data_IF_077953453950
#
_entry.id   IF_077953453950
#
_cell.length_a   1.000
_cell.length_b   1.000
_cell.length_c   1.000
_cell.angle_alpha   90.00
_cell.angle_beta   90.00
_cell.angle_gamma   90.00
#
_symmetry.space_group_name_H-M   'P 1'
#
loop_
_entity.id
_entity.type
_entity.pdbx_description
1 polymer ?
#
# COMPACT_ATOMS: atom_id res chain seq x y z
N UNK A 1 -3.02 17.49 -2.11
CA UNK A 1 -1.92 16.92 -0.65
C UNK A 1 -0.27 17.81 -0.70
N UNK A 2 -0.44 18.21 0.60
CA UNK A 2 0.60 19.13 0.69
C UNK A 2 2.16 18.13 0.32
N UNK A 3 3.51 19.15 -0.20
CA UNK A 3 4.84 18.20 -0.04
C UNK A 3 5.20 17.61 0.60
N UNK A 4 5.18 18.19 2.01
CA UNK A 4 5.97 17.55 2.95
C UNK A 4 5.13 16.11 3.57
N UNK A 5 4.20 16.04 3.58
CA UNK A 5 2.83 15.16 4.08
C UNK A 5 3.09 14.44 2.91
N UNK A 6 3.39 14.20 1.74
CA UNK A 6 3.59 13.14 0.76
C UNK A 6 5.01 12.84 0.93
N UNK A 7 6.00 13.46 0.68
CA UNK A 7 6.98 13.16 1.19
C UNK A 7 7.18 11.99 2.74
N UNK A 8 6.60 12.52 3.70
CA UNK A 8 6.20 11.45 4.73
C UNK A 8 5.67 10.42 4.75
N UNK A 9 4.31 10.22 3.26
CA UNK A 9 3.62 9.11 3.69
C UNK A 9 4.39 8.48 2.44
N UNK A 10 5.39 8.45 1.46
CA UNK A 10 6.02 7.44 0.61
C UNK A 10 7.33 6.91 1.44
N UNK A 11 7.88 7.30 1.87
CA UNK A 11 8.58 7.21 3.64
C UNK A 11 8.28 6.17 3.99
N UNK A 12 7.17 6.05 5.04
CA UNK A 12 6.92 5.24 5.77
C UNK A 12 5.52 3.82 4.80
N UNK A 13 5.10 4.46 3.60
CA UNK A 13 4.94 3.21 2.94
C UNK A 13 5.92 2.60 2.06
N UNK A 14 6.90 2.97 2.01
CA UNK A 14 7.86 2.01 1.76
C UNK A 14 8.85 1.38 2.58
N UNK A 15 9.26 1.48 3.30
CA UNK A 15 10.00 1.29 4.83
C UNK A 15 8.76 -0.16 5.03
N UNK A 16 7.59 0.55 5.59
CA UNK A 16 7.19 -0.62 6.50
C UNK A 16 6.59 -1.59 4.96
N UNK A 17 5.68 -1.55 4.34
CA UNK A 17 5.76 -2.68 3.30
C UNK A 17 7.14 -3.19 2.78
N UNK A 18 8.12 -2.72 2.21
CA UNK A 18 9.00 -3.39 1.95
C UNK A 18 9.50 -4.28 3.32
N UNK A 19 9.65 -3.98 4.54
CA UNK A 19 10.64 -4.68 5.68
C UNK A 19 9.40 -5.85 6.05
N UNK A 20 7.94 -5.73 6.04
CA UNK A 20 7.08 -6.94 6.01
C UNK A 20 7.56 -8.02 5.01
N UNK A 21 7.58 -7.55 4.17
CA UNK A 21 8.11 -8.54 2.95
C UNK A 21 10.21 -8.90 3.17
N UNK A 22 10.70 -8.58 4.29
CA UNK A 22 12.04 -8.89 4.92
C UNK A 22 13.23 -7.92 4.25
N UNK A 23 12.86 -6.46 3.40
CA UNK A 23 13.74 -5.54 3.53
C UNK A 23 14.54 -5.41 4.94
N UNK A 24 15.60 -4.97 5.07
CA UNK A 24 16.46 -4.79 5.87
C UNK A 24 16.92 -3.23 6.42
N UNK A 25 15.99 -2.42 5.35
CA UNK A 25 16.36 -0.98 5.43
C UNK A 25 15.76 -0.15 6.52
N UNK A 26 16.22 0.27 7.52
CA UNK A 26 15.76 1.47 8.59
C UNK A 26 14.79 2.39 7.42
N UNK A 27 13.98 3.11 8.33
CA UNK A 27 13.11 3.93 8.15
C UNK A 27 13.95 5.17 7.87
N UNK A 28 15.01 5.63 8.67
CA UNK A 28 16.00 6.43 7.95
C UNK A 28 16.91 6.35 6.60
N UNK A 29 17.15 5.12 6.34
CA UNK A 29 17.80 4.89 5.20
C UNK A 29 16.98 5.16 3.96
N UNK A 30 16.09 4.66 4.22
CA UNK A 30 14.43 4.68 3.10
C UNK A 30 14.25 6.16 2.58
N UNK A 31 14.43 7.18 3.99
CA UNK A 31 14.28 8.68 3.77
C UNK A 31 15.35 9.49 3.08
N UNK A 32 16.81 8.78 3.35
CA UNK A 32 17.85 8.90 2.44
C UNK A 32 18.12 8.73 0.84
N UNK A 33 17.73 7.40 0.71
CA UNK A 33 17.16 6.86 -0.90
C UNK A 33 16.14 7.88 -1.44
N UNK A 34 14.54 7.94 -0.78
CA UNK A 34 13.88 8.79 -1.05
C UNK A 34 13.40 10.34 -1.68
N UNK A 35 13.83 10.85 -0.58
CA UNK A 35 14.39 12.61 -0.56
C UNK A 35 15.36 13.12 -0.46
N UNK A 36 16.54 12.74 -0.30
CA UNK A 36 18.00 12.97 0.22
C UNK A 36 18.51 12.56 -0.96
N UNK A 37 18.05 11.85 -2.62
CA UNK A 37 19.18 10.63 -3.29
C UNK A 37 20.26 10.39 -2.63
N UNK A 38 20.58 10.22 -1.55
CA UNK A 38 21.24 8.87 -0.98
C UNK A 38 21.44 7.94 -0.96
N UNK A 39 22.42 6.62 -1.23
CA UNK A 39 23.08 5.75 -1.25
C UNK A 39 23.50 5.33 0.56
N UNK A 40 22.61 5.04 1.60
CA UNK A 40 23.37 5.38 2.81
C UNK A 40 24.45 4.33 3.09
N UNK A 41 24.81 3.17 2.41
CA UNK A 41 25.24 2.07 2.80
C UNK A 41 25.62 1.00 1.47
N UNK A 42 26.12 -0.29 1.15
CA UNK A 42 26.28 -0.57 0.62
C UNK A 42 25.35 -2.01 0.83
N UNK A 43 24.31 -1.96 -0.51
CA UNK A 43 23.22 -2.88 -0.25
C UNK A 43 23.30 -3.62 -2.05
N UNK A 44 21.95 -4.59 -1.83
CA UNK A 44 21.62 -5.55 -3.18
C UNK A 44 20.54 -4.99 -4.00
N UNK A 45 20.93 -4.98 -5.19
CA UNK A 45 20.22 -3.92 -6.33
C UNK A 45 18.56 -4.21 -5.94
N UNK A 46 17.94 -5.12 -5.43
CA UNK A 46 16.51 -6.06 -5.12
C UNK A 46 16.19 -4.76 -3.82
N UNK A 47 17.27 -5.13 -2.77
CA UNK A 47 16.73 -4.22 -1.32
C UNK A 47 16.63 -2.74 -1.69
N UNK A 48 17.28 -2.11 -2.42
CA UNK A 48 17.40 -0.49 -3.32
C UNK A 48 16.46 -0.84 -3.86
N UNK A 49 15.72 -1.59 -5.20
CA UNK A 49 15.04 -0.76 -5.64
C UNK A 49 13.21 -1.34 -5.15
N UNK A 50 12.93 -2.01 -3.90
CA UNK A 50 11.98 -2.31 -3.38
C UNK A 50 11.35 -0.88 -2.84
N UNK A 51 12.64 -0.06 -1.95
CA UNK A 51 12.02 0.80 -1.78
C UNK A 51 11.85 2.16 -2.87
N UNK A 52 13.23 2.10 -3.59
CA UNK A 52 12.89 3.35 -4.46
C UNK A 52 11.55 3.46 -5.96
N UNK A 53 11.34 1.99 -6.00
CA UNK A 53 10.16 2.60 -6.76
C UNK A 53 8.90 3.00 -5.83
N UNK A 54 9.44 2.68 -4.55
CA UNK A 54 7.65 3.74 -4.09
C UNK A 54 7.68 5.02 -4.45
N UNK A 55 9.35 5.74 -5.07
CA UNK A 55 8.86 6.85 -5.42
C UNK A 55 7.93 7.36 -6.70
N UNK A 56 8.25 6.32 -7.54
CA UNK A 56 7.65 6.20 -8.84
C UNK A 56 6.31 6.20 -8.86
N UNK A 57 5.65 5.33 -7.83
CA UNK A 57 4.39 4.45 -7.29
C UNK A 57 4.05 5.87 -6.88
N UNK A 58 4.57 6.87 -5.59
CA UNK A 58 3.63 7.52 -5.52
C UNK A 58 3.25 8.86 -6.51
N UNK A 59 3.91 9.34 -7.46
CA UNK A 59 4.43 10.00 -8.55
C UNK A 59 2.83 9.41 -9.00
N UNK A 60 2.70 8.05 -9.40
CA UNK A 60 1.71 7.44 -10.41
C UNK A 60 -0.02 7.81 -9.50
N UNK A 61 0.47 6.95 -7.99
CA UNK A 61 -0.37 7.27 -7.07
C UNK A 61 -1.22 9.08 -7.20
N UNK A 62 -0.70 10.01 -7.13
CA UNK A 62 -0.79 10.91 -7.08
C UNK A 62 -1.59 11.90 -8.06
N UNK A 63 -1.31 11.14 -9.12
CA UNK A 63 -2.12 11.41 -10.78
C UNK A 63 -2.89 10.65 -11.05
N UNK A 64 -3.39 9.25 -9.89
CA UNK A 64 -4.32 8.52 -10.65
C UNK A 64 -5.46 8.04 -9.51
N UNK A 65 -5.22 8.58 -8.19
CA UNK A 65 -6.40 7.87 -7.30
C UNK A 65 -7.40 8.28 -7.16
N UNK A 66 -7.79 9.14 -8.18
CA UNK A 66 -9.15 9.57 -8.66
C UNK A 66 -9.67 8.94 -9.39
N UNK A 67 -9.32 8.80 -10.30
CA UNK A 67 -9.51 7.66 -11.16
C UNK A 67 -10.27 6.73 -11.67
N UNK A 68 -11.09 5.55 -11.99
CA UNK A 68 -11.67 4.82 -11.94
C UNK A 68 -10.71 3.79 -11.67
N UNK A 69 -10.78 2.79 -11.30
CA UNK A 69 -9.72 1.41 -11.20
C UNK A 69 -9.68 0.67 -12.21
N UNK A 70 -8.68 -0.05 -12.72
CA UNK A 70 -9.23 -1.05 -13.65
C UNK A 70 -8.14 -1.86 -13.66
N UNK A 71 -8.34 -3.01 -14.63
CA UNK A 71 -7.12 -4.19 -14.39
C UNK A 71 -6.18 -3.77 -14.84
N UNK A 72 -5.68 -2.86 -16.25
CA UNK A 72 -5.15 -2.40 -16.52
C UNK A 72 -3.77 -1.67 -15.46
N UNK A 73 -4.63 -0.77 -14.44
CA UNK A 73 -3.90 0.15 -13.53
C UNK A 73 -3.35 -0.69 -12.61
N UNK A 74 -4.08 -2.07 -12.17
CA UNK A 74 -3.84 -2.71 -11.46
C UNK A 74 -2.04 -3.27 -11.87
N UNK A 75 -1.94 -3.93 -13.03
CA UNK A 75 -0.84 -4.68 -13.75
C UNK A 75 0.18 -3.67 -13.55
N UNK A 76 -0.30 -2.08 -13.75
CA UNK A 76 0.92 -0.72 -13.71
C UNK A 76 1.27 -0.91 -12.54
N UNK A 77 0.45 -0.53 -11.13
CA UNK A 77 1.18 -0.73 -10.02
C UNK A 77 1.94 -1.50 -9.96
N UNK A 78 1.76 -2.99 -10.01
CA UNK A 78 2.39 -3.94 -10.19
C UNK A 78 4.06 -3.41 -10.63
N UNK A 79 3.98 -3.17 -12.28
CA UNK A 79 4.99 -2.97 -13.26
C UNK A 79 6.09 -1.83 -12.30
N UNK A 80 5.31 -1.06 -11.75
CA UNK A 80 5.84 -0.09 -11.16
C UNK A 80 6.92 -0.30 -9.74
N UNK A 81 6.36 -1.08 -8.87
CA UNK A 81 6.20 -1.11 -7.52
C UNK A 81 7.89 -2.54 -7.98
N UNK A 82 7.61 -3.53 -9.31
CA UNK A 82 8.66 -4.58 -9.20
C UNK A 82 9.23 -4.22 -10.44
N UNK A 83 9.85 -2.90 -10.84
CA UNK A 83 10.53 -2.54 -11.57
C UNK A 83 11.85 -3.05 -11.50
N UNK A 84 12.65 -3.30 -12.44
CA UNK A 84 14.28 -3.86 -11.87
C UNK A 84 14.58 -4.89 -11.27
N UNK A 85 13.05 -5.48 -10.50
CA UNK A 85 13.34 -6.61 -9.09
C UNK A 85 12.79 -8.38 -10.12
N UNK A 86 11.61 -7.26 -10.96
CA UNK A 86 11.68 -8.58 -11.68
C UNK A 86 11.18 -8.50 -13.22
N UNK A 87 11.18 -9.62 -13.81
CA UNK A 87 11.05 -9.89 -15.50
C UNK A 87 9.62 -9.60 -16.09
N UNK A 88 9.15 -10.35 -14.99
CA UNK A 88 7.41 -10.73 -15.29
C UNK A 88 6.72 -9.64 -14.80
N UNK A 89 7.48 -8.64 -14.29
CA UNK A 89 6.63 -6.95 -14.04
C UNK A 89 5.27 -6.82 -14.97
N UNK A 90 4.34 -6.52 -14.21
CA UNK A 90 2.99 -5.96 -15.04
C UNK A 90 2.50 -7.18 -15.38
N UNK A 91 2.89 -8.75 -15.36
CA UNK A 91 1.96 -9.50 -16.38
C UNK A 91 1.67 -10.66 -15.00
N UNK A 92 0.29 -10.89 -14.87
CA UNK A 92 -0.39 -11.74 -14.03
C UNK A 92 0.35 -13.60 -14.36
N UNK A 93 0.63 -14.01 -12.92
CA UNK A 93 0.97 -15.32 -12.89
C UNK A 93 0.46 -16.18 -13.95
N UNK A 94 1.53 -16.73 -14.78
CA UNK A 94 1.11 -18.43 -15.62
C UNK A 94 0.87 -19.82 -14.69
N UNK A 95 1.17 -20.06 -13.44
CA UNK A 95 1.29 -20.75 -12.65
C UNK A 95 0.51 -21.08 -11.82
N UNK A 96 0.19 -21.77 -10.81
CA UNK A 96 0.03 -21.47 -9.40
C UNK A 96 0.65 -21.17 -8.60
N UNK A 97 0.52 -20.38 -8.18
CA UNK A 97 1.18 -19.93 -6.52
C UNK A 97 0.79 -20.70 -5.43
N UNK A 98 1.33 -20.92 -4.28
CA UNK A 98 1.55 -21.15 -2.74
C UNK A 98 1.90 -20.04 -2.30
N UNK A 99 0.90 -19.58 -1.24
CA UNK A 99 1.29 -18.79 0.08
C UNK A 99 1.90 -19.40 0.90
N UNK A 100 2.81 -19.06 1.44
CA UNK A 100 3.85 -19.77 2.75
C UNK A 100 2.21 -19.61 3.90
N UNK A 101 1.85 -20.43 4.66
CA UNK A 101 1.48 -19.94 5.78
C UNK A 101 -0.03 -19.85 5.82
N UNK A 102 -0.66 -19.26 4.82
CA UNK A 102 -1.95 -19.29 4.54
C UNK A 102 -3.12 -20.78 4.49
N UNK A 103 -4.22 -20.21 4.96
CA UNK A 103 -5.36 -21.49 5.08
C UNK A 103 -5.50 -21.77 4.08
N UNK A 104 -5.89 -20.73 2.74
CA UNK A 104 -6.27 -20.50 1.22
C UNK A 104 -5.34 -21.00 0.15
N UNK A 105 -6.07 -21.72 -0.51
CA UNK A 105 -5.73 -21.83 -2.10
C UNK A 105 -5.94 -20.57 -3.34
N UNK A 106 -4.90 -19.39 -3.34
CA UNK A 106 -5.05 -18.87 -4.75
C UNK A 106 -5.65 -19.35 -5.82
N UNK A 107 -6.24 -17.82 -5.76
CA UNK A 107 -7.18 -18.18 -7.67
C UNK A 107 -6.58 -19.08 -8.62
N UNK A 108 -6.84 -20.03 -9.40
CA UNK A 108 -5.30 -20.24 -10.65
C UNK A 108 -5.66 -19.25 -11.48
N UNK A 109 -4.62 -19.25 -12.55
CA UNK A 109 -4.26 -18.15 -13.04
C UNK A 109 -5.38 -17.84 -14.72
N UNK A 110 -6.10 -19.04 -15.05
CA UNK A 110 -7.43 -18.82 -16.15
C UNK A 110 -8.41 -17.92 -15.53
N UNK A 111 -8.86 -18.15 -13.89
CA UNK A 111 -9.56 -16.79 -13.78
C UNK A 111 -9.11 -15.71 -13.21
N UNK A 112 -7.71 -15.26 -12.80
CA UNK A 112 -7.55 -14.44 -12.24
C UNK A 112 -8.18 -12.87 -13.06
N UNK A 113 -8.12 -12.85 -14.37
CA UNK A 113 -8.88 -11.59 -14.61
C UNK A 113 -10.01 -11.33 -14.13
N UNK A 114 -10.95 -12.45 -14.85
CA UNK A 114 -12.52 -12.37 -14.06
C UNK A 114 -12.75 -12.20 -12.64
N UNK A 115 -11.61 -12.32 -11.66
CA UNK A 115 -11.57 -12.41 -10.13
C UNK A 115 -11.30 -11.11 -9.79
N UNK A 116 -10.41 -10.29 -10.58
CA UNK A 116 -10.37 -8.96 -10.23
C UNK A 116 -11.46 -8.05 -10.96
N UNK A 117 -12.17 -8.45 -11.92
CA UNK A 117 -13.46 -7.66 -12.24
C UNK A 117 -14.42 -7.68 -11.40
N UNK A 118 -14.59 -8.91 -11.06
CA UNK A 118 -15.44 -8.90 -9.93
C UNK A 118 -15.14 -8.20 -8.03
N UNK A 119 -13.77 -8.29 -7.94
CA UNK A 119 -12.80 -7.43 -7.15
C UNK A 119 -13.02 -6.21 -7.26
N UNK A 120 -13.20 -5.45 -8.03
CA UNK A 120 -13.08 -4.21 -8.63
C UNK A 120 -14.30 -3.68 -8.20
N UNK A 121 -15.42 -4.37 -8.52
CA UNK A 121 -16.53 -4.13 -8.83
C UNK A 121 -17.57 -4.49 -7.64
N UNK A 122 -17.15 -5.23 -6.79
CA UNK A 122 -17.67 -5.74 -5.62
C UNK A 122 -17.03 -4.11 -4.35
N UNK A 123 -15.93 -3.89 -4.37
CA UNK A 123 -15.12 -2.90 -3.53
C UNK A 123 -15.94 -1.72 -4.14
N UNK A 124 -16.03 -1.27 -5.23
CA UNK A 124 -16.74 -0.35 -6.13
C UNK A 124 -18.40 0.06 -5.41
N UNK A 125 -19.37 -1.26 -5.27
CA UNK A 125 -20.36 -1.32 -4.85
C UNK A 125 -20.42 -1.03 -3.31
N UNK A 126 -19.45 -1.91 -2.53
CA UNK A 126 -19.73 -1.81 -0.92
C UNK A 126 -19.16 -0.78 -0.67
N UNK A 127 -17.96 0.34 -1.19
CA UNK A 127 -17.53 1.86 -0.91
C UNK A 127 -18.54 2.82 -1.24
N UNK A 128 -19.36 2.83 -1.87
CA UNK A 128 -20.67 3.51 -2.51
C UNK A 128 -21.97 3.26 -1.63
N UNK A 129 -22.34 1.62 -0.93
CA UNK A 129 -23.07 1.82 0.10
C UNK A 129 -22.96 2.30 1.76
N UNK A 130 -21.14 2.55 1.53
CA UNK A 130 -20.74 2.83 2.88
C UNK A 130 -21.41 3.95 3.56
N UNK A 131 -22.19 4.32 4.50
CA UNK A 131 -22.40 5.52 5.37
C UNK A 131 -21.54 6.07 6.13
N UNK A 132 -20.51 5.23 6.23
CA UNK A 132 -19.82 5.99 7.88
C UNK A 132 -17.97 5.72 6.84
N UNK A 133 -17.03 6.51 7.80
CA UNK A 133 -15.67 6.18 7.72
C UNK A 133 -15.25 4.71 7.71
N UNK A 134 -15.92 4.22 8.98
CA UNK A 134 -15.33 2.95 9.51
C UNK A 134 -16.02 1.86 8.48
N UNK A 135 -16.89 1.94 8.11
CA UNK A 135 -17.33 1.14 7.23
C UNK A 135 -16.61 1.24 5.80
N UNK A 136 -16.33 2.33 5.35
CA UNK A 136 -15.63 2.44 4.06
C UNK A 136 -13.96 2.06 4.35
N UNK A 137 -13.42 1.54 5.50
CA UNK A 137 -12.20 0.77 5.71
C UNK A 137 -12.45 -0.39 6.22
N UNK A 138 -13.60 -1.07 6.39
CA UNK A 138 -14.05 -2.08 6.53
C UNK A 138 -14.25 -2.62 5.19
N UNK A 139 -15.01 -1.95 4.42
CA UNK A 139 -14.71 -2.46 3.04
C UNK A 139 -13.38 -2.61 2.12
N UNK A 140 -12.71 -1.54 2.35
CA UNK A 140 -11.26 -1.62 1.63
C UNK A 140 -10.46 -3.19 2.47
N UNK A 141 -10.14 -3.25 3.46
CA UNK A 141 -9.68 -3.96 4.35
C UNK A 141 -10.03 -5.54 4.41
N UNK A 142 -11.47 -5.67 4.09
CA UNK A 142 -12.16 -7.06 3.04
C UNK A 142 -11.29 -7.01 1.70
N UNK A 143 -11.58 -5.96 1.12
CA UNK A 143 -11.28 -6.08 -0.05
C UNK A 143 -9.49 -6.68 -0.38
N UNK A 144 -9.20 -5.99 0.70
CA UNK A 144 -7.36 -6.33 0.33
C UNK A 144 -7.59 -7.49 0.48
N UNK A 145 -8.13 -8.50 1.63
CA UNK A 145 -7.64 -10.12 2.30
C UNK A 145 -8.23 -10.75 1.12
N UNK A 146 -9.63 -10.22 -0.16
CA UNK A 146 -9.91 -11.03 -1.27
C UNK A 146 -8.55 -10.64 -2.06
N UNK A 147 -8.15 -9.49 -2.51
CA UNK A 147 -7.29 -9.41 -3.37
C UNK A 147 -5.74 -10.51 -3.31
N UNK A 148 -5.06 -10.92 -1.37
CA UNK A 148 -4.14 -11.41 -1.56
C UNK A 148 -4.88 -13.14 -1.48
N UNK A 149 -6.36 -13.34 -1.71
CA UNK A 149 -6.39 -14.62 -1.89
C UNK A 149 -7.17 -14.68 -3.44
N UNK A 150 -6.88 -13.77 -4.53
CA UNK A 150 -6.70 -13.82 -6.21
C UNK A 150 -5.25 -13.94 -6.17
N UNK A 151 -3.94 -13.24 -5.32
CA UNK A 151 -3.14 -13.36 -5.90
C UNK A 151 -2.25 -13.29 -7.36
N UNK A 152 -2.68 -12.15 -7.95
CA UNK A 152 -2.46 -12.36 -9.15
C UNK A 152 -1.38 -12.60 -10.03
N UNK A 153 -0.44 -12.27 -9.28
CA UNK A 153 0.92 -12.16 -9.91
C UNK A 153 2.25 -13.15 -8.93
N UNK A 154 3.17 -13.26 -9.73
CA UNK A 154 4.26 -14.56 -9.28
C UNK A 154 5.04 -13.97 -8.07
N UNK A 155 5.00 -12.60 -7.65
CA UNK A 155 5.36 -12.50 -6.49
C UNK A 155 4.95 -10.67 -6.33
N UNK A 156 4.85 -9.96 -5.09
CA UNK A 156 5.09 -8.34 -4.99
C UNK A 156 3.34 -8.62 -4.74
N UNK A 157 2.61 -9.31 -4.58
CA UNK A 157 1.15 -9.29 -4.20
C UNK A 157 0.81 -8.53 -3.14
N UNK A 158 1.24 -8.81 -1.87
CA UNK A 158 1.12 -7.58 -0.52
C UNK A 158 1.49 -6.52 -1.21
N UNK A 159 2.82 -6.18 -1.61
CA UNK A 159 3.38 -5.02 -2.13
C UNK A 159 1.76 -4.07 -2.68
N UNK A 160 1.06 -4.63 -3.74
CA UNK A 160 0.47 -4.06 -4.34
C UNK A 160 -0.44 -3.95 -3.43
N UNK A 161 -1.24 -5.02 -3.00
CA UNK A 161 -2.17 -5.28 -1.79
C UNK A 161 -2.04 -3.90 -0.62
N UNK A 162 -1.07 -3.77 0.19
CA UNK A 162 -1.11 -2.48 0.86
C UNK A 162 -1.02 -1.61 -0.43
N UNK A 163 -0.39 -0.89 -1.77
CA UNK A 163 -0.40 0.15 -2.05
C UNK A 163 -2.61 0.62 -2.41
N UNK A 164 -3.05 -0.46 -2.93
CA UNK A 164 -4.72 -0.17 -2.71
C UNK A 164 -5.19 0.03 -1.83
N UNK A 165 -4.95 -0.32 -0.56
CA UNK A 165 -5.90 0.01 0.53
C UNK A 165 -5.07 1.83 0.66
N UNK A 166 -3.78 2.44 0.71
CA UNK A 166 -3.60 3.87 0.42
C UNK A 166 -4.43 4.19 -0.42
N UNK A 167 -4.34 3.62 -1.76
CA UNK A 167 -4.74 4.44 -3.42
C UNK A 167 -6.80 4.66 -2.76
N UNK A 168 -7.30 3.68 -1.99
CA UNK A 168 -8.48 3.95 -2.26
C UNK A 168 -8.93 4.39 -0.66
N UNK A 169 -7.93 4.67 0.23
CA UNK A 169 -8.36 5.66 1.59
C UNK A 169 -8.26 6.96 0.71
N UNK A 170 -7.07 7.01 -0.23
CA UNK A 170 -6.87 8.57 -0.90
C UNK A 170 -8.35 9.21 -1.87
N UNK A 171 -9.26 8.01 -2.18
CA UNK A 171 -10.18 8.22 -3.14
C UNK A 171 -11.20 8.39 -2.22
N UNK A 172 -11.46 8.19 -1.05
CA UNK A 172 -12.41 7.53 -0.37
C UNK A 172 -12.43 8.91 0.57
N UNK A 173 -11.51 9.73 0.59
CA UNK A 173 -10.37 11.09 1.63
C UNK A 173 -10.39 10.48 2.97
N UNK A 174 -10.14 9.50 2.63
CA UNK A 174 -10.36 8.83 4.56
C UNK A 174 -8.15 8.88 4.88
N UNK A 175 -8.22 9.18 5.76
CA UNK A 175 -6.29 9.12 6.13
C UNK A 175 -6.25 7.85 5.72
N UNK A 176 -5.06 7.74 5.13
CA UNK A 176 -4.85 5.94 4.73
C UNK A 176 -4.01 5.44 5.98
N UNK A 177 -4.27 3.91 5.64
CA UNK A 177 -4.17 2.92 6.23
C UNK A 177 -2.69 2.69 5.88
N UNK A 178 -1.94 3.17 6.47
CA UNK A 178 -0.36 2.21 6.16
C UNK A 178 0.07 1.03 7.55
N UNK A 179 -0.22 -0.19 7.06
CA UNK A 179 0.29 -1.69 7.45
C UNK A 179 1.54 -1.13 7.87
N UNK A 180 1.71 -0.53 9.35
CA UNK A 180 2.91 -0.80 10.05
C UNK A 180 4.28 -2.33 9.95
N UNK A 181 5.67 -2.14 10.08
CA UNK A 181 6.39 -3.12 10.68
C UNK A 181 5.83 -4.04 11.61
N UNK A 182 5.92 -3.14 12.31
CA UNK A 182 5.39 -3.27 13.92
C UNK A 182 4.29 -4.22 13.70
N UNK A 183 3.43 -4.22 13.25
CA UNK A 183 1.65 -5.05 13.13
C UNK A 183 1.96 -6.05 12.54
N UNK A 184 3.59 -6.20 11.60
CA UNK A 184 3.30 -7.72 10.89
C UNK A 184 2.72 -9.23 11.42
N UNK A 185 3.05 -9.58 12.52
CA UNK A 185 2.50 -10.83 12.72
C UNK A 185 1.05 -10.82 13.35
N UNK A 186 0.37 -9.62 13.53
CA UNK A 186 -1.10 -9.38 14.05
C UNK A 186 -1.90 -9.37 12.34
N UNK A 187 -1.22 -8.91 11.60
CA UNK A 187 -1.46 -8.66 10.33
C UNK A 187 -1.77 -9.80 9.27
N UNK A 188 -0.82 -10.36 8.91
CA UNK A 188 0.02 -11.42 8.95
C UNK A 188 -1.26 -12.88 9.54
N UNK A 189 -1.38 -12.73 10.70
CA UNK A 189 -2.18 -13.64 11.34
C UNK A 189 -3.66 -13.62 10.86
N UNK A 190 -4.08 -12.06 10.72
CA UNK A 190 -5.48 -11.78 10.54
C UNK A 190 -5.98 -12.19 8.97
N UNK A 191 -4.73 -11.87 8.32
CA UNK A 191 -4.69 -12.57 6.40
C UNK A 191 -5.11 -13.83 6.63
N UNK A 192 -4.52 -14.70 7.65
CA UNK A 192 -3.57 -16.24 7.33
C UNK A 192 -5.30 -16.78 7.64
N UNK A 193 -5.87 -16.55 8.85
CA UNK A 193 -7.01 -16.86 9.24
C UNK A 193 -8.50 -16.40 9.15
N UNK A 194 -8.67 -15.26 7.64
CA UNK A 194 -9.73 -14.53 6.98
C UNK A 194 -10.53 -13.49 8.26
N UNK A 195 -9.77 -13.21 8.97
CA UNK A 195 -9.91 -12.77 10.47
C UNK A 195 -10.55 -10.95 10.04
N UNK A 196 -11.82 -11.12 9.53
CA UNK A 196 -12.54 -9.33 8.67
C UNK A 196 -12.43 -9.10 10.13
N UNK A 197 -12.75 -9.00 11.10
CA UNK A 197 -12.89 -8.13 12.04
C UNK A 197 -11.30 -7.56 12.37
N UNK A 198 -10.50 -8.71 12.67
CA UNK A 198 -9.24 -8.17 13.03
C UNK A 198 -8.70 -7.08 12.02
N UNK A 199 -8.75 -7.56 11.07
CA UNK A 199 -8.22 -6.80 9.48
C UNK A 199 -8.93 -4.95 9.97
N UNK A 200 -10.02 -5.30 10.23
CA UNK A 200 -11.06 -3.57 10.52
C UNK A 200 -10.58 -2.89 11.52
N UNK A 201 -10.26 -3.97 12.59
CA UNK A 201 -9.44 -3.17 13.84
C UNK A 201 -8.50 -2.08 13.52
N UNK A 202 -7.66 -3.39 12.95
CA UNK A 202 -6.64 -2.93 12.49
C UNK A 202 -6.50 -1.13 11.40
N UNK A 203 -7.25 -1.15 10.25
CA UNK A 203 -7.54 -0.60 9.87
C UNK A 203 -7.85 0.94 10.34
N UNK A 204 -9.24 0.64 10.96
CA UNK A 204 -9.53 1.74 12.07
C UNK A 204 -8.10 2.17 13.00
N UNK A 205 -7.90 1.52 13.75
CA UNK A 205 -6.18 2.34 14.40
C UNK A 205 -5.04 2.92 13.28
N UNK A 206 -4.68 2.41 12.46
CA UNK A 206 -3.67 3.15 11.69
C UNK A 206 -4.35 4.04 11.16
N UNK A 207 -5.62 4.06 10.62
CA UNK A 207 -6.07 5.72 9.95
C UNK A 207 -6.17 6.46 10.73
N UNK A 208 -6.18 6.30 12.04
CA UNK A 208 -6.92 7.41 13.56
C UNK A 208 -5.65 7.64 13.49
N UNK A 209 -3.95 6.82 13.45
CA UNK A 209 -2.67 7.12 13.84
C UNK A 209 -2.59 8.38 12.67
N UNK A 210 -2.45 8.05 11.31
CA UNK A 210 -2.58 8.69 10.34
C UNK A 210 -3.19 10.24 10.32
N UNK A 211 -4.57 10.33 10.66
CA UNK A 211 -4.92 11.14 10.68
C UNK A 211 -4.54 12.65 11.81
N UNK A 212 -3.78 11.95 13.12
CA UNK A 212 -3.17 12.32 14.25
C UNK A 212 -1.94 13.24 13.64
N UNK A 213 -1.22 12.35 12.40
CA UNK A 213 -0.05 12.70 11.72
C UNK A 213 -0.46 13.62 10.95
N UNK A 214 -1.25 13.60 10.18
CA UNK A 214 -2.01 14.76 8.78
C UNK A 214 -1.56 16.34 9.99
N UNK A 215 -2.51 15.96 11.14
CA UNK A 215 -2.46 17.09 11.99
C UNK A 215 -1.34 17.68 12.19
N UNK A 216 -0.41 16.63 13.16
CA UNK A 216 1.25 17.34 13.61
C UNK A 216 1.30 18.07 12.63
N UNK A 217 1.87 17.69 11.03
CA UNK A 217 2.43 17.80 10.20
C UNK A 217 1.90 19.01 9.33
N UNK A 218 0.76 19.62 9.44
CA UNK A 218 -0.25 20.30 9.17
C UNK A 218 0.47 21.70 10.42
N UNK A 219 0.63 20.94 11.58
CA UNK A 219 0.75 22.50 12.60
C UNK A 219 2.17 22.57 12.38
N UNK A 220 2.97 21.70 12.32
CA UNK A 220 4.24 22.40 12.01
C UNK A 220 4.53 23.05 10.85
N UNK A 221 3.76 22.69 10.16
CA UNK A 221 4.03 23.71 8.32
C UNK A 221 3.62 25.56 8.67
N UNK A 222 2.88 25.70 9.73
CA UNK A 222 1.97 26.51 9.80
C UNK A 222 3.41 27.30 11.14
N UNK A 223 4.25 26.88 11.77
CA UNK A 223 5.03 27.26 13.00
C UNK A 223 5.86 27.95 12.11
N UNK A 224 6.50 27.44 11.18
CA UNK A 224 7.88 27.47 10.21
C UNK A 224 7.22 28.87 9.22
N UNK A 225 6.13 28.99 8.83
CA UNK A 225 5.68 30.00 8.11
C UNK A 225 5.40 31.41 8.94
N UNK A 226 4.83 31.02 10.04
CA UNK A 226 4.65 32.64 11.21
C UNK A 226 6.05 32.63 11.54
N UNK A 227 7.35 32.01 12.04
CA UNK A 227 8.76 32.43 12.49
C UNK A 227 9.21 32.85 10.95
N UNK A 228 9.42 32.46 9.74
CA UNK A 228 9.64 32.98 8.66
C UNK A 228 9.06 34.41 8.33
N UNK A 229 7.40 35.08 9.00
CA UNK A 229 7.22 36.35 8.83
C UNK A 229 8.06 37.29 9.81
N UNK A 230 8.30 36.95 10.97
CA UNK A 230 8.88 37.81 11.94
C UNK A 230 10.34 37.72 12.05
N UNK A 231 11.13 37.08 11.09
CA UNK A 231 12.61 37.19 10.91
C UNK A 231 13.19 38.01 9.71
#
# INVERSE_FOLDING_TARGET
>A
MKKEYLDDLVVRMAHHSTAIEGNTLTQGETKSILIDDIIPRQMGNREYYEVFNYRKFMKWLVENYKEPMSIEKIKEIHKILLENIRDDNGKFKKIKNIVLGASFTPTPPYMVIESLGNWIENLEFALKEANSKEEKIDAIMESHLRFEHIHPFSDGNGRVGRALIVLYCLKESIPPVVIEKGQRERYIAALNNEDKKELKLLGIELSEKEKSRQKLIKDMIREKRSGEIES
#
